data_IF_252200611568
#
_entry.id   IF_252200611568
#
_cell.length_a   1.000
_cell.length_b   1.000
_cell.length_c   1.000
_cell.angle_alpha   90.00
_cell.angle_beta   90.00
_cell.angle_gamma   90.00
#
_symmetry.space_group_name_H-M   'P 1'
#
loop_
_entity.id
_entity.type
_entity.pdbx_description
1 polymer ?
#
# COMPACT_ATOMS: atom_id res chain seq x y z
N UNK A 1 -4.41 11.62 -14.78
CA UNK A 1 -5.12 10.62 -14.09
C UNK A 1 -5.17 10.68 -12.73
N UNK A 2 -6.30 10.55 -12.26
CA UNK A 2 -6.27 9.99 -11.11
C UNK A 2 -6.45 8.71 -10.41
N UNK A 3 -4.86 8.45 -10.06
CA UNK A 3 -4.74 7.41 -9.20
C UNK A 3 -5.80 7.09 -8.17
N UNK A 4 -7.17 6.22 -7.94
CA UNK A 4 -7.83 6.82 -6.66
C UNK A 4 -7.09 5.74 -5.67
N UNK A 5 -6.30 6.37 -4.79
CA UNK A 5 -5.97 5.13 -3.64
C UNK A 5 -6.93 4.17 -3.59
N UNK A 6 -6.66 2.92 -3.37
CA UNK A 6 -7.39 2.45 -2.48
C UNK A 6 -7.26 1.81 -1.07
N UNK A 7 -6.10 2.05 -0.30
CA UNK A 7 -5.90 1.87 0.59
C UNK A 7 -4.69 3.00 0.77
N UNK A 8 -4.76 3.51 1.73
CA UNK A 8 -3.64 4.97 2.37
C UNK A 8 -2.31 4.03 3.20
N UNK A 9 -1.21 4.69 3.55
CA UNK A 9 -0.19 4.27 4.60
C UNK A 9 -0.90 4.19 6.07
N UNK A 10 -2.06 4.86 6.34
CA UNK A 10 -2.48 4.68 7.97
C UNK A 10 -3.34 3.70 8.09
N UNK A 11 -4.45 3.46 6.78
CA UNK A 11 -5.12 1.81 7.18
C UNK A 11 -4.16 0.75 7.22
N UNK A 12 -3.15 0.93 6.11
CA UNK A 12 -2.42 -0.29 5.69
C UNK A 12 -1.89 -0.76 7.28
N UNK A 13 -0.86 0.50 8.09
CA UNK A 13 -0.25 0.37 9.15
C UNK A 13 -1.39 -0.16 10.53
N UNK A 14 -2.63 -0.21 10.28
CA UNK A 14 -3.84 -0.63 11.23
C UNK A 14 -4.03 -2.21 11.02
N UNK A 15 -3.57 -2.47 9.46
CA UNK A 15 -3.89 -4.11 8.89
C UNK A 15 -2.79 -5.09 9.34
N UNK A 16 -1.82 -4.37 9.39
CA UNK A 16 -0.16 -4.95 8.98
C UNK A 16 0.27 -4.63 10.54
N UNK A 17 1.23 -5.71 11.33
CA UNK A 17 1.19 -5.68 12.33
C UNK A 17 3.10 -4.95 11.90
N UNK A 18 3.43 -4.60 10.84
CA UNK A 18 4.90 -4.07 10.40
C UNK A 18 4.60 -2.61 10.62
N UNK A 19 5.72 -2.12 11.25
CA UNK A 19 5.58 -0.54 11.57
C UNK A 19 7.44 -0.51 11.16
N UNK A 20 7.73 0.80 11.57
CA UNK A 20 8.84 1.26 11.22
C UNK A 20 9.99 0.47 11.50
N UNK A 21 11.25 -0.05 11.00
CA UNK A 21 11.57 0.79 9.65
C UNK A 21 11.23 -0.53 8.77
N UNK A 22 10.08 -1.39 8.49
CA UNK A 22 9.70 -2.33 7.97
C UNK A 22 8.56 -2.42 7.46
N UNK A 23 7.32 -1.35 7.48
CA UNK A 23 6.44 -1.11 6.69
C UNK A 23 7.17 -0.07 5.49
N UNK A 24 7.01 -0.88 4.36
CA UNK A 24 7.38 -1.17 3.32
C UNK A 24 6.71 -0.72 2.01
N UNK A 25 5.48 -0.66 2.27
CA UNK A 25 4.16 -0.59 1.32
C UNK A 25 3.84 0.95 1.63
N UNK A 26 3.62 2.41 0.83
CA UNK A 26 2.99 3.13 1.13
C UNK A 26 1.60 3.27 0.79
N UNK A 27 1.11 2.62 -0.29
CA UNK A 27 -0.68 2.50 -0.87
C UNK A 27 -0.75 1.39 -1.50
N UNK A 28 -2.14 1.47 -1.60
CA UNK A 28 -2.65 0.53 -2.37
C UNK A 28 -3.52 0.90 -3.81
N UNK A 29 -3.09 0.36 -4.94
CA UNK A 29 -3.84 1.20 -5.86
C UNK A 29 -4.63 0.35 -6.49
N UNK A 30 -4.77 -0.67 -6.69
CA UNK A 30 -6.13 -2.02 -7.38
C UNK A 30 -5.58 -3.01 -6.18
N UNK A 31 -7.20 -3.82 -5.91
CA UNK A 31 -7.27 -4.86 -5.44
C UNK A 31 -8.52 -5.62 -6.08
N UNK A 32 -8.27 -6.43 -6.45
CA UNK A 32 -9.13 -7.53 -7.21
C UNK A 32 -9.46 -9.20 -6.34
N UNK A 33 -10.44 -9.50 -5.61
CA UNK A 33 -10.60 -10.36 -4.78
C UNK A 33 -10.65 -11.51 -5.47
N UNK A 34 -11.73 -11.56 -6.73
CA UNK A 34 -12.15 -12.72 -7.71
C UNK A 34 -10.54 -13.21 -8.00
N UNK A 35 -9.99 -12.31 -8.50
CA UNK A 35 -8.62 -12.90 -8.83
C UNK A 35 -7.36 -12.55 -8.08
N UNK A 36 -7.84 -12.46 -6.64
CA UNK A 36 -6.71 -13.01 -5.78
C UNK A 36 -5.87 -11.85 -5.91
N UNK A 37 -5.70 -10.72 -6.73
CA UNK A 37 -4.36 -9.40 -7.13
C UNK A 37 -4.23 -8.40 -6.42
N UNK A 38 -3.32 -7.74 -5.75
CA UNK A 38 -3.33 -6.76 -5.33
C UNK A 38 -1.59 -6.15 -5.70
N UNK A 39 -2.66 -4.62 -5.81
CA UNK A 39 -1.11 -3.85 -6.64
C UNK A 39 -1.09 -2.49 -5.84
N UNK A 40 0.49 -2.45 -4.99
CA UNK A 40 0.83 -1.89 -4.45
C UNK A 40 2.14 -1.00 -4.89
N UNK A 41 1.83 0.44 -4.32
CA UNK A 41 3.21 1.41 -4.78
C UNK A 41 4.24 1.16 -3.81
N UNK A 42 5.40 1.35 -4.00
CA UNK A 42 6.75 1.70 -2.46
C UNK A 42 7.20 2.93 -3.28
N UNK A 43 7.58 4.17 -2.78
CA UNK A 43 7.88 4.94 -3.36
C UNK A 43 9.88 5.12 -2.97
N UNK A 44 10.75 4.89 -3.71
CA UNK A 44 11.80 5.33 -3.26
C UNK A 44 12.64 6.02 -3.53
N UNK A 45 13.35 6.79 -2.23
CA UNK A 45 14.04 8.35 -2.09
C UNK A 45 15.11 8.14 -1.43
N UNK A 46 16.36 8.66 -1.73
CA UNK A 46 17.78 8.83 -1.30
C UNK A 46 17.69 9.56 0.19
N UNK A 47 16.40 10.25 0.20
CA UNK A 47 16.36 10.96 1.64
C UNK A 47 16.80 10.39 3.17
#
# INVERSE_FOLDING_TARGET
>A
MNNKTVIDHREIAKILPHGYPFLLVDRVVHIDLDNNEIIGQKNVTVN
#
